data_IF_976007945919
#
_entry.id   IF_976007945919
#
_cell.length_a   1.000
_cell.length_b   1.000
_cell.length_c   1.000
_cell.angle_alpha   90.00
_cell.angle_beta   90.00
_cell.angle_gamma   90.00
#
_symmetry.space_group_name_H-M   'P 1'
#
loop_
_entity.id
_entity.type
_entity.pdbx_description
1 polymer ?
#
# COMPACT_ATOMS: atom_id res chain seq x y z
N UNK A 1 16.93 3.47 22.77
CA UNK A 1 16.95 4.64 21.48
C UNK A 1 17.08 4.10 20.00
N UNK A 2 17.62 3.13 19.65
CA UNK A 2 17.37 3.03 18.19
C UNK A 2 16.45 1.92 18.12
N UNK A 3 15.98 1.10 19.10
CA UNK A 3 14.84 -0.03 18.99
C UNK A 3 13.34 1.31 18.65
N UNK A 4 13.21 2.37 19.66
CA UNK A 4 12.30 3.17 19.37
C UNK A 4 12.11 3.96 18.03
N UNK A 5 13.20 3.99 17.42
CA UNK A 5 13.19 4.97 16.53
C UNK A 5 12.89 3.93 15.31
N UNK A 6 13.14 2.47 15.21
CA UNK A 6 12.84 1.57 13.99
C UNK A 6 11.40 1.50 14.21
N UNK A 7 10.69 1.42 15.62
CA UNK A 7 9.49 1.88 15.69
C UNK A 7 8.69 2.52 15.36
N UNK A 8 9.10 3.73 15.75
CA UNK A 8 8.06 4.32 15.30
C UNK A 8 8.15 4.53 13.75
N UNK A 9 9.26 4.78 13.29
CA UNK A 9 9.18 4.55 11.62
C UNK A 9 8.61 3.32 10.93
N UNK A 10 8.96 2.40 11.58
CA UNK A 10 7.94 1.08 11.18
C UNK A 10 6.09 1.31 11.04
N UNK A 11 5.82 1.51 12.62
CA UNK A 11 4.59 1.83 12.97
C UNK A 11 3.95 2.93 11.94
N UNK A 12 4.73 3.89 11.99
CA UNK A 12 4.55 5.23 10.91
C UNK A 12 4.29 4.87 9.40
N UNK A 13 4.77 4.12 8.66
CA UNK A 13 5.03 3.64 7.36
C UNK A 13 3.68 2.51 7.16
N UNK A 14 3.47 1.97 8.42
CA UNK A 14 2.46 1.05 8.27
C UNK A 14 0.92 1.88 8.25
N UNK A 15 1.01 2.73 9.03
CA UNK A 15 -0.35 3.77 9.02
C UNK A 15 -0.65 4.17 7.88
N UNK A 16 0.71 4.89 7.52
CA UNK A 16 0.65 5.87 5.40
C UNK A 16 0.20 4.81 4.59
N UNK A 17 0.56 3.56 5.30
CA UNK A 17 0.57 2.58 3.28
C UNK A 17 -1.42 2.38 3.80
N UNK A 18 -1.45 2.14 5.25
CA UNK A 18 -2.38 1.43 5.75
C UNK A 18 -3.86 2.92 5.23
N UNK A 19 -3.25 3.90 5.45
CA UNK A 19 -4.57 5.33 5.05
C UNK A 19 -4.64 5.36 3.76
N UNK A 20 -3.36 5.25 2.57
CA UNK A 20 -2.88 5.48 1.43
C UNK A 20 -3.77 4.09 0.24
N UNK A 21 -4.27 3.21 1.82
CA UNK A 21 -4.82 1.81 0.66
C UNK A 21 -6.37 2.06 0.69
N UNK A 22 -6.89 2.48 2.44
CA UNK A 22 -8.00 2.96 2.36
C UNK A 22 -8.44 4.33 1.19
N UNK A 23 -7.69 4.99 1.45
CA UNK A 23 -8.18 6.10 0.71
C UNK A 23 -8.34 5.49 -0.95
N UNK A 24 -7.36 4.60 -1.77
CA UNK A 24 -7.82 4.15 -2.95
C UNK A 24 -8.90 3.45 -2.95
N UNK A 25 -8.93 2.33 -2.06
CA UNK A 25 -10.18 1.26 -1.84
C UNK A 25 -11.44 1.85 -1.88
N UNK A 26 -11.55 2.80 -1.13
CA UNK A 26 -12.64 4.30 -0.53
C UNK A 26 -13.22 4.70 -2.14
N UNK A 27 -11.84 5.13 -2.53
CA UNK A 27 -12.08 5.76 -3.70
C UNK A 27 -12.91 5.44 -4.77
N UNK A 28 -11.99 4.10 -5.37
CA UNK A 28 -12.49 3.21 -6.36
C UNK A 28 -13.73 2.69 -5.82
N UNK A 29 -13.91 2.45 -4.89
CA UNK A 29 -15.20 1.61 -4.87
C UNK A 29 -16.33 2.23 -5.07
N UNK A 30 -16.18 3.67 -4.17
CA UNK A 30 -17.59 5.10 -4.53
C UNK A 30 -17.46 5.30 -5.37
N UNK A 31 -16.74 6.04 -6.34
CA UNK A 31 -16.74 7.12 -7.81
C UNK A 31 -16.26 5.94 -8.97
N UNK A 32 -15.41 5.20 -8.76
CA UNK A 32 -15.09 4.96 -10.07
C UNK A 32 -15.11 3.16 -10.08
N UNK A 33 -16.78 2.70 -10.27
CA UNK A 33 -16.71 1.17 -10.33
C UNK A 33 -16.09 0.42 -11.16
N UNK A 34 -15.71 0.92 -12.02
CA UNK A 34 -15.15 -0.34 -13.36
C UNK A 34 -13.46 0.13 -12.98
N UNK A 35 -13.06 0.79 -12.63
CA UNK A 35 -11.83 0.42 -11.98
C UNK A 35 -11.98 -0.54 -10.71
N UNK A 36 -12.71 -0.63 -9.87
CA UNK A 36 -13.11 -1.56 -8.74
C UNK A 36 -13.35 -2.80 -9.11
N UNK A 37 -14.14 -2.88 -10.14
CA UNK A 37 -14.10 -4.16 -10.64
C UNK A 37 -13.13 -4.85 -11.35
N UNK A 38 -12.39 -4.07 -12.09
CA UNK A 38 -10.74 -4.27 -13.23
C UNK A 38 -9.79 -4.86 -12.62
N UNK A 39 -9.93 -3.78 -11.48
CA UNK A 39 -8.41 -4.94 -10.52
C UNK A 39 -8.73 -5.86 -9.22
N UNK A 40 -9.95 -6.17 -9.67
CA UNK A 40 -10.59 -7.68 -9.33
C UNK A 40 -10.70 -7.66 -8.00
N UNK A 41 -12.68 -7.70 -8.16
CA UNK A 41 -13.35 -7.56 -7.07
C UNK A 41 -12.52 -8.76 -5.86
N UNK A 42 -13.52 -8.85 -4.71
CA UNK A 42 -12.98 -8.27 -3.76
C UNK A 42 -11.56 -9.03 -2.72
N UNK A 43 -11.42 -10.32 -3.22
CA UNK A 43 -10.52 -11.04 -3.16
C UNK A 43 -8.93 -10.42 -2.90
N UNK A 44 -8.66 -9.41 -3.34
CA UNK A 44 -7.44 -8.57 -3.85
C UNK A 44 -7.37 -7.46 -2.76
N UNK A 45 -8.53 -6.64 -1.80
CA UNK A 45 -8.48 -5.59 -1.85
C UNK A 45 -9.28 -5.44 0.04
N UNK A 46 -9.71 -6.50 0.24
CA UNK A 46 -10.26 -6.54 1.44
C UNK A 46 -9.42 -7.38 2.70
N UNK A 47 -8.13 -7.81 2.96
CA UNK A 47 -7.14 -7.87 3.01
C UNK A 47 -5.78 -6.93 3.81
N UNK A 48 -6.25 -6.34 5.38
CA UNK A 48 -5.34 -5.22 5.73
C UNK A 48 -4.05 -5.75 6.19
N UNK A 49 -3.43 -6.72 5.07
CA UNK A 49 -2.15 -7.34 5.31
C UNK A 49 -0.93 -7.01 3.99
N UNK A 50 -0.15 -6.77 4.03
CA UNK A 50 0.94 -6.26 3.27
C UNK A 50 0.85 -7.13 2.11
N UNK A 51 0.84 -8.18 2.58
CA UNK A 51 0.89 -9.30 1.42
C UNK A 51 -0.08 -9.34 0.63
N UNK A 52 -1.40 -9.46 0.91
CA UNK A 52 -2.10 -9.27 0.64
C UNK A 52 -2.49 -8.01 -0.32
N UNK A 53 -2.15 -7.04 -0.04
CA UNK A 53 -1.61 -5.40 -0.71
C UNK A 53 -0.92 -5.84 -2.08
N UNK A 54 -0.15 -7.02 -2.09
CA UNK A 54 1.11 -7.14 -3.68
C UNK A 54 0.50 -7.37 -4.84
N UNK A 55 -0.90 -8.07 -4.55
CA UNK A 55 -1.43 -7.73 -6.73
C UNK A 55 -1.89 -6.40 -6.75
N UNK A 56 -2.41 -5.75 -6.00
CA UNK A 56 -2.83 -4.65 -6.31
C UNK A 56 -2.01 -3.39 -6.59
N UNK A 57 -0.62 -3.98 -5.53
CA UNK A 57 0.77 -3.15 -6.07
C UNK A 57 0.86 -3.33 -7.52
N UNK A 58 0.56 -4.64 -7.95
CA UNK A 58 1.57 -5.16 -8.87
C UNK A 58 0.25 -4.61 -9.99
N UNK A 59 -0.74 -4.48 -10.08
CA UNK A 59 -1.71 -3.98 -10.80
C UNK A 59 -0.95 -2.59 -11.09
N UNK A 60 -1.17 -1.62 -10.01
CA UNK A 60 -0.64 -0.14 -9.88
C UNK A 60 0.51 0.24 -11.13
N UNK A 61 1.51 -1.07 -10.78
CA UNK A 61 2.90 -1.11 -11.80
C UNK A 61 2.95 -1.08 -12.49
N UNK A 62 1.98 -2.36 -13.42
CA UNK A 62 2.15 -2.35 -14.40
C UNK A 62 1.05 -1.37 -15.38
N UNK A 63 0.70 -0.62 -14.22
CA UNK A 63 -0.51 0.31 -15.39
C UNK A 63 -1.80 -0.15 -15.99
N UNK A 64 -1.95 -1.62 -15.15
CA UNK A 64 -3.18 -2.31 -15.85
C UNK A 64 -4.48 -1.52 -15.78
N UNK A 65 -4.46 -0.21 -15.11
CA UNK A 65 -5.55 0.14 -15.33
C UNK A 65 -5.78 1.17 -16.04
N UNK A 66 -4.77 1.39 -17.11
CA UNK A 66 -4.73 2.25 -18.40
C UNK A 66 -5.68 1.43 -20.15
N UNK A 67 -6.01 0.22 -18.98
CA UNK A 67 -6.59 -0.41 -20.32
C UNK A 67 -8.22 -0.08 -20.28
N UNK A 68 -8.55 0.41 -19.31
CA UNK A 68 -9.75 1.15 -18.98
C UNK A 68 -10.49 2.05 -20.22
N UNK A 69 -10.92 1.87 -20.52
CA UNK A 69 -11.83 2.62 -21.46
C UNK A 69 -12.50 3.86 -20.72
N UNK A 70 -12.31 4.37 -19.22
CA UNK A 70 -12.83 4.85 -18.69
C UNK A 70 -11.80 6.56 -18.28
N UNK A 71 -11.85 7.17 -18.87
CA UNK A 71 -10.17 8.58 -18.20
C UNK A 71 -10.44 8.94 -17.04
N UNK A 72 -11.41 9.58 -16.66
CA UNK A 72 -11.71 9.54 -15.10
C UNK A 72 -10.89 8.35 -13.77
N UNK A 73 -11.57 7.17 -14.19
CA UNK A 73 -11.08 6.34 -13.34
C UNK A 73 -9.52 6.39 -13.55
N UNK A 74 -8.71 6.44 -14.81
CA UNK A 74 -7.12 6.36 -14.82
C UNK A 74 -6.69 7.25 -14.43
N UNK A 75 -7.29 8.63 -14.84
CA UNK A 75 -6.76 10.06 -14.00
C UNK A 75 -6.50 9.78 -12.20
N UNK A 76 -7.79 9.27 -11.79
CA UNK A 76 -7.69 9.00 -9.99
C UNK A 76 -6.80 7.43 -10.04
N UNK A 77 -6.46 6.69 -10.56
CA UNK A 77 -5.53 5.57 -10.54
C UNK A 77 -4.06 6.37 -10.93
N UNK A 78 -3.72 7.13 -11.89
CA UNK A 78 -2.45 7.57 -11.87
C UNK A 78 -2.23 8.78 -10.40
N UNK A 79 -2.83 9.08 -10.50
CA UNK A 79 -2.67 10.30 -9.26
C UNK A 79 -2.43 9.46 -8.10
N UNK A 80 -3.03 8.29 -7.48
CA UNK A 80 -3.22 7.61 -6.70
C UNK A 80 -2.01 6.59 -6.41
N UNK A 81 -1.27 6.40 -7.66
CA UNK A 81 -0.38 5.29 -8.00
C UNK A 81 0.77 5.33 -6.96
N UNK A 82 1.15 6.59 -7.34
CA UNK A 82 2.95 6.92 -6.81
C UNK A 82 2.50 6.82 -5.54
N UNK A 83 1.74 7.79 -4.74
CA UNK A 83 1.63 6.98 -3.16
C UNK A 83 1.40 5.83 -2.56
N UNK A 84 0.56 5.06 -3.06
CA UNK A 84 0.65 3.70 -2.77
C UNK A 84 1.48 2.85 -2.95
N UNK A 85 2.02 2.60 -4.30
CA UNK A 85 3.49 2.52 -4.30
C UNK A 85 4.70 2.40 -3.46
N UNK A 86 4.83 3.86 -3.30
CA UNK A 86 5.77 3.96 -2.59
C UNK A 86 5.77 3.93 -1.10
N UNK A 87 4.57 4.35 -0.19
CA UNK A 87 3.95 3.69 0.88
C UNK A 87 4.27 2.07 0.93
N UNK A 88 3.95 1.54 0.03
CA UNK A 88 4.14 0.07 0.35
C UNK A 88 5.40 -0.43 0.37
N UNK A 89 6.63 -0.42 -0.45
CA UNK A 89 7.75 -0.28 -0.40
C UNK A 89 8.45 0.42 0.62
N UNK A 90 8.45 1.26 0.78
CA UNK A 90 8.54 1.95 1.98
C UNK A 90 8.09 0.83 3.47
N UNK A 91 6.60 0.72 3.45
CA UNK A 91 6.75 -0.15 4.63
C UNK A 91 7.27 -1.44 4.69
N UNK A 92 7.43 -2.34 3.96
CA UNK A 92 8.42 -3.46 3.59
C UNK A 92 9.66 -2.97 3.68
N UNK A 93 10.23 -2.01 3.55
CA UNK A 93 11.85 -1.77 4.21
C UNK A 93 12.13 -1.62 5.33
N UNK A 94 10.71 -1.00 5.98
CA UNK A 94 10.81 -0.57 7.44
C UNK A 94 10.60 -2.10 8.20
N UNK A 95 10.08 -2.78 7.89
CA UNK A 95 9.59 -4.42 8.21
C UNK A 95 11.35 -4.84 8.49
N UNK A 96 12.18 -4.86 7.36
CA UNK A 96 13.23 -4.89 6.89
C UNK A 96 14.18 -4.43 8.62
N UNK A 97 14.12 -3.14 8.66
CA UNK A 97 15.03 -2.29 9.35
C UNK A 97 14.71 -2.61 10.55
N UNK A 98 13.37 -2.58 10.85
CA UNK A 98 12.76 -2.91 12.56
C UNK A 98 13.61 -4.04 12.80
N UNK A 99 13.31 -5.40 12.00
CA UNK A 99 13.68 -6.81 12.31
C UNK A 99 15.33 -6.48 12.21
N UNK A 100 16.13 -5.85 11.65
CA UNK A 100 17.54 -5.57 11.61
C UNK A 100 18.27 -5.18 12.85
N UNK A 101 17.11 -4.13 13.25
CA UNK A 101 17.56 -3.25 14.63
C UNK A 101 17.31 -4.21 15.82
N UNK A 102 16.00 -4.96 16.06
CA UNK A 102 15.66 -5.98 16.86
C UNK A 102 16.75 -7.10 16.90
N UNK A 103 17.63 -7.95 15.58
CA UNK A 103 18.57 -8.77 15.79
C UNK A 103 19.85 -8.04 16.34
N UNK A 104 20.10 -7.03 15.59
CA UNK A 104 21.60 -6.34 16.29
C UNK A 104 21.88 -5.97 17.53
N UNK A 105 20.38 -5.33 18.19
CA UNK A 105 20.89 -4.43 19.42
C UNK A 105 19.81 -4.87 20.48
N UNK A 106 18.80 -5.99 20.31
CA UNK A 106 17.81 -6.40 21.13
C UNK A 106 16.62 -5.89 21.53
N UNK A 107 15.79 -6.23 21.73
CA UNK A 107 14.21 -5.26 22.82
C UNK A 107 14.91 -4.89 23.78
N UNK A 108 14.55 -3.62 23.79
CA UNK A 108 14.49 -2.89 25.38
C UNK A 108 14.17 -3.89 26.81
N UNK A 109 14.85 -3.57 27.60
CA UNK A 109 14.64 -4.22 29.09
C UNK A 109 13.63 -3.00 29.48
#
# INVERSE_FOLDING_TARGET
MPFWIASGVFLGFLILESITSWIFIRGSKKKHPKLWSHAGKPTLMGNGDLISAWPLNKYLLQRKYAELGDQDAIAYAERNRLPFVVTYFAACLSVLVFFAVLFLFGSPE
#
